data_IF_886540964319
#
_entry.id   IF_886540964319
#
_cell.length_a   1.000
_cell.length_b   1.000
_cell.length_c   1.000
_cell.angle_alpha   90.00
_cell.angle_beta   90.00
_cell.angle_gamma   90.00
#
_symmetry.space_group_name_H-M   'P 1'
#
loop_
_entity.id
_entity.type
_entity.pdbx_description
1 polymer ?
#
# COMPACT_ATOMS: atom_id res chain seq x y z
N UNK A 1 12.32 7.33 -20.06
CA UNK A 1 12.34 6.37 -19.09
C UNK A 1 12.88 6.38 -17.28
N UNK A 2 12.03 5.93 -17.24
CA UNK A 2 11.34 6.03 -15.83
C UNK A 2 10.43 5.55 -15.19
N UNK A 3 10.50 4.56 -13.62
CA UNK A 3 9.81 4.02 -13.43
C UNK A 3 8.46 4.60 -12.74
N UNK A 4 7.21 4.72 -13.50
CA UNK A 4 6.04 5.52 -12.80
C UNK A 4 5.26 4.68 -11.61
N UNK A 5 5.09 3.13 -11.71
CA UNK A 5 4.84 2.64 -10.68
C UNK A 5 5.62 1.56 -9.74
N UNK A 6 5.74 1.85 -8.56
CA UNK A 6 6.12 0.12 -7.37
C UNK A 6 5.32 -0.65 -6.80
N UNK A 7 5.04 -1.85 -7.23
CA UNK A 7 4.14 -2.43 -6.47
C UNK A 7 5.02 -3.14 -5.30
N UNK A 8 4.92 -3.34 -3.96
CA UNK A 8 5.35 -3.73 -3.10
C UNK A 8 4.74 -4.70 -2.61
N UNK A 9 4.98 -5.77 -2.13
CA UNK A 9 4.76 -6.73 -1.01
C UNK A 9 5.76 -7.16 -0.11
N UNK A 10 5.56 -6.74 0.96
CA UNK A 10 6.12 -7.04 2.15
C UNK A 10 5.69 -8.21 3.56
N UNK A 11 6.74 -8.80 4.11
CA UNK A 11 6.01 -9.01 5.79
C UNK A 11 5.76 -8.12 6.69
N UNK A 12 5.63 -8.50 8.00
CA UNK A 12 5.19 -7.77 9.20
C UNK A 12 6.86 -6.89 9.57
N UNK A 13 7.73 -7.65 9.23
CA UNK A 13 8.98 -6.89 9.70
C UNK A 13 9.71 -5.89 9.26
N UNK A 14 9.56 -4.56 9.88
CA UNK A 14 10.13 -3.35 9.78
C UNK A 14 8.70 -2.69 8.27
N UNK A 15 7.69 -3.43 8.68
CA UNK A 15 6.28 -2.78 7.96
C UNK A 15 6.24 -1.07 7.88
N UNK A 16 6.51 -0.82 9.33
CA UNK A 16 5.64 0.59 10.02
C UNK A 16 6.71 1.66 9.81
N UNK A 17 8.08 0.95 9.31
CA UNK A 17 9.66 1.99 9.34
C UNK A 17 9.38 2.17 7.35
N UNK A 18 9.11 1.23 6.80
CA UNK A 18 8.64 1.73 5.35
C UNK A 18 7.71 2.36 5.11
N UNK A 19 6.47 2.03 5.75
CA UNK A 19 5.37 3.18 6.30
C UNK A 19 5.62 4.28 6.52
N UNK A 20 6.65 4.55 7.11
CA UNK A 20 6.67 6.62 7.54
C UNK A 20 7.84 6.92 6.60
N UNK A 21 9.23 5.75 6.47
CA UNK A 21 10.21 6.67 5.75
C UNK A 21 10.33 6.60 4.40
N UNK A 22 9.80 5.36 3.64
CA UNK A 22 9.69 4.98 2.31
C UNK A 22 8.56 5.59 1.80
N UNK A 23 7.40 4.87 2.03
CA UNK A 23 5.91 5.63 1.30
C UNK A 23 5.63 6.78 2.14
N UNK A 24 6.65 7.44 2.91
CA UNK A 24 5.78 8.75 3.65
C UNK A 24 3.71 8.75 4.06
N UNK A 25 3.51 7.44 4.22
CA UNK A 25 2.39 7.84 4.44
C UNK A 25 2.23 8.45 6.21
N UNK A 26 1.51 9.66 6.51
CA UNK A 26 1.78 10.77 7.27
C UNK A 26 1.53 9.88 8.69
N UNK A 27 2.63 10.34 9.54
CA UNK A 27 2.16 9.51 11.05
C UNK A 27 1.04 9.52 11.84
N UNK A 28 0.34 10.63 11.96
CA UNK A 28 -1.28 10.73 11.98
C UNK A 28 -1.61 9.72 11.72
N UNK A 29 -1.41 9.23 10.88
CA UNK A 29 -2.81 8.13 9.79
C UNK A 29 -2.27 7.17 10.36
N UNK A 30 -0.91 6.27 10.12
CA UNK A 30 -0.24 5.70 11.11
C UNK A 30 -0.41 5.07 12.45
N UNK A 31 -0.58 6.75 13.43
CA UNK A 31 -1.16 6.23 14.58
C UNK A 31 -2.26 6.19 15.41
N UNK A 32 -3.24 6.71 14.08
CA UNK A 32 -4.48 6.60 14.34
C UNK A 32 -5.36 4.82 14.19
N UNK A 33 -4.26 3.80 13.36
CA UNK A 33 -4.59 2.94 13.41
C UNK A 33 -4.28 1.73 14.27
N UNK A 34 -3.36 2.49 15.63
CA UNK A 34 -3.46 1.62 16.75
C UNK A 34 -4.43 2.22 18.04
N UNK A 35 -5.11 3.28 17.55
CA UNK A 35 -6.21 3.43 18.70
C UNK A 35 -7.22 2.78 18.51
N UNK A 36 -8.02 1.84 17.36
CA UNK A 36 -8.87 1.23 17.60
C UNK A 36 -9.61 0.84 16.30
N UNK A 37 -8.35 1.49 15.30
CA UNK A 37 -9.41 1.62 13.61
C UNK A 37 -10.32 2.11 13.65
N UNK A 38 -10.29 2.46 11.86
CA UNK A 38 -11.69 3.34 11.48
C UNK A 38 -12.70 2.88 11.97
N UNK A 39 -13.46 3.59 13.07
CA UNK A 39 -14.80 3.61 13.69
C UNK A 39 -15.40 2.86 12.31
N UNK A 40 -16.31 2.08 12.45
CA UNK A 40 -17.68 1.95 11.47
C UNK A 40 -18.01 3.43 11.65
N UNK A 41 -18.38 4.19 10.23
CA UNK A 41 -18.94 5.39 10.92
C UNK A 41 -20.32 5.03 10.63
N UNK A 42 -21.21 5.07 11.36
CA UNK A 42 -22.44 4.50 10.93
C UNK A 42 -23.48 5.75 10.23
N UNK A 43 -23.42 5.98 9.21
CA UNK A 43 -23.79 7.40 8.39
C UNK A 43 -23.41 6.78 6.93
N UNK A 44 -24.79 6.13 6.52
CA UNK A 44 -24.35 6.30 4.92
C UNK A 44 -23.11 6.60 4.03
N UNK A 45 -22.75 5.31 3.71
CA UNK A 45 -22.10 5.10 2.77
C UNK A 45 -20.90 5.11 2.48
N UNK A 46 -19.96 4.73 3.41
CA UNK A 46 -18.41 4.20 3.13
C UNK A 46 -17.49 3.29 4.29
N UNK A 47 -17.14 2.04 3.48
CA UNK A 47 -16.18 1.16 4.44
C UNK A 47 -16.76 0.38 5.80
N UNK A 48 -17.31 -1.29 4.83
CA UNK A 48 -18.04 -2.43 5.78
C UNK A 48 -16.79 -3.01 6.53
N UNK A 49 -15.18 -3.03 6.07
CA UNK A 49 -14.30 -3.84 6.32
C UNK A 49 -14.16 -4.29 7.72
N UNK A 50 -14.08 -5.51 8.21
CA UNK A 50 -13.78 -5.94 9.72
C UNK A 50 -12.45 -5.28 10.14
N UNK A 51 -11.47 -4.86 9.52
CA UNK A 51 -10.41 -4.55 9.90
C UNK A 51 -9.31 -5.85 9.46
N UNK A 52 -8.15 -5.05 9.47
CA UNK A 52 -7.19 -5.87 9.55
C UNK A 52 -6.05 -5.45 10.77
N UNK A 53 -4.91 -5.95 11.17
CA UNK A 53 -4.40 -5.19 11.64
C UNK A 53 -3.30 -4.24 10.77
N UNK A 54 -2.96 -3.52 11.40
CA UNK A 54 -2.43 -2.49 11.27
C UNK A 54 -0.98 -2.71 9.99
N UNK A 55 -0.33 -3.87 10.48
CA UNK A 55 0.69 -4.29 9.71
C UNK A 55 0.03 -5.74 8.62
N UNK A 56 -0.91 -5.40 7.85
CA UNK A 56 -1.75 -5.93 6.97
C UNK A 56 -2.08 -4.63 6.04
N UNK A 57 -2.39 -3.59 6.27
CA UNK A 57 -3.30 -2.74 5.37
C UNK A 57 -2.40 -2.27 4.37
N UNK A 58 -3.08 -2.00 3.21
CA UNK A 58 -2.43 -1.56 2.15
C UNK A 58 -2.36 -0.44 2.59
N UNK A 59 -1.64 0.29 1.30
CA UNK A 59 -1.40 1.83 1.44
C UNK A 59 -0.96 2.24 -0.69
N UNK A 60 -1.68 3.22 -0.92
CA UNK A 60 -1.45 3.73 -2.35
C UNK A 60 -0.66 4.84 -1.94
N UNK A 61 0.07 5.32 -2.52
CA UNK A 61 0.45 7.00 -2.52
C UNK A 61 1.31 7.25 -3.70
N UNK A 62 1.29 8.76 -4.07
CA UNK A 62 2.23 9.18 -5.01
C UNK A 62 2.91 10.31 -4.63
N UNK A 63 4.37 9.78 -4.98
CA UNK A 63 5.15 10.37 -3.96
C UNK A 63 6.39 11.44 -5.47
N UNK A 64 6.44 12.49 -5.18
CA UNK A 64 7.43 13.33 -6.36
C UNK A 64 8.64 13.09 -5.95
N UNK A 65 9.55 12.83 -7.07
CA UNK A 65 11.16 12.16 -6.95
C UNK A 65 11.61 13.24 -6.94
N UNK A 66 13.15 13.07 -7.00
CA UNK A 66 14.27 14.30 -6.78
C UNK A 66 14.03 15.18 -8.15
N UNK A 67 13.67 14.53 -9.40
CA UNK A 67 13.47 14.47 -10.82
C UNK A 67 12.73 15.31 -11.13
N UNK A 68 11.66 15.19 -10.42
CA UNK A 68 10.41 16.13 -10.83
C UNK A 68 9.17 15.20 -11.30
N UNK A 69 9.74 13.64 -11.56
CA UNK A 69 8.33 13.00 -11.80
C UNK A 69 7.92 12.50 -10.59
N UNK A 70 6.53 12.16 -10.94
CA UNK A 70 5.92 11.09 -9.80
C UNK A 70 5.83 9.53 -10.17
N UNK A 71 6.35 9.16 -8.88
CA UNK A 71 5.75 7.75 -8.77
C UNK A 71 5.14 7.38 -7.89
N UNK A 72 3.99 6.03 -8.06
CA UNK A 72 2.81 5.38 -7.61
C UNK A 72 3.23 4.37 -6.97
N UNK A 73 3.75 4.73 -5.34
CA UNK A 73 3.78 3.32 -4.64
C UNK A 73 2.52 2.95 -4.05
N UNK A 74 2.31 1.44 -4.19
CA UNK A 74 1.39 0.67 -4.00
C UNK A 74 1.82 -0.38 -3.01
N UNK A 75 1.56 -0.16 -1.55
CA UNK A 75 1.98 -1.80 -0.31
C UNK A 75 0.91 -2.64 -0.61
N UNK A 76 1.21 -3.71 -1.27
CA UNK A 76 -0.41 -4.77 -1.01
C UNK A 76 -0.67 -5.19 -0.08
N UNK A 77 -1.97 -5.50 0.69
CA UNK A 77 -2.44 -6.04 1.83
C UNK A 77 -2.45 -7.32 1.44
N UNK A 78 -1.74 -8.08 3.05
CA UNK A 78 -1.26 -9.18 3.12
C UNK A 78 -1.86 -9.84 4.42
N UNK A 79 -2.07 -11.39 4.35
CA UNK A 79 -2.27 -12.02 5.95
C UNK A 79 -1.02 -12.35 6.10
N UNK A 80 -0.82 -13.01 7.47
CA UNK A 80 0.06 -13.88 8.16
C UNK A 80 0.60 -14.78 7.63
N UNK A 81 0.24 -15.01 7.17
CA UNK A 81 0.41 -16.23 6.15
C UNK A 81 1.89 -15.69 5.21
N UNK A 82 2.68 -16.07 5.67
CA UNK A 82 4.20 -15.50 4.94
C UNK A 82 4.01 -15.91 3.51
N UNK A 83 5.02 -15.11 2.54
CA UNK A 83 5.00 -15.46 0.90
C UNK A 83 3.52 -15.22 0.26
N UNK A 84 2.13 -15.54 0.95
CA UNK A 84 1.14 -15.80 0.15
C UNK A 84 0.69 -14.75 -0.64
N UNK A 85 1.29 -13.19 -0.74
CA UNK A 85 1.70 -12.34 -0.97
C UNK A 85 2.24 -12.15 -2.05
N UNK A 86 3.04 -12.58 -2.55
CA UNK A 86 3.74 -12.83 -3.69
C UNK A 86 3.59 -13.07 -4.85
N UNK A 87 2.58 -13.88 -5.47
CA UNK A 87 1.80 -13.79 -6.75
C UNK A 87 0.59 -12.99 -7.03
N UNK A 88 -0.01 -12.22 -5.62
CA UNK A 88 -0.35 -11.03 -5.77
C UNK A 88 0.03 -9.76 -5.80
N UNK A 89 1.04 -9.50 -5.80
CA UNK A 89 1.76 -8.56 -5.88
C UNK A 89 2.25 -8.62 -7.59
N UNK A 90 2.97 -9.62 -8.21
CA UNK A 90 3.43 -9.85 -9.43
C UNK A 90 2.17 -9.92 -10.55
N UNK A 91 0.82 -10.26 -9.43
CA UNK A 91 0.06 -10.07 -10.67
C UNK A 91 -0.55 -8.94 -10.84
N UNK A 92 -0.35 -7.83 -9.86
CA UNK A 92 -1.25 -6.60 -9.64
C UNK A 92 -0.12 -5.65 -10.33
N UNK A 93 1.19 -6.26 -10.07
CA UNK A 93 2.49 -5.07 -11.51
C UNK A 93 1.64 -5.66 -12.59
N UNK A 94 1.44 -7.01 -13.17
CA UNK A 94 1.18 -7.45 -14.56
C UNK A 94 0.58 -6.46 -14.90
N UNK A 95 -0.57 -6.51 -13.97
CA UNK A 95 -2.13 -5.45 -14.03
C UNK A 95 -1.61 -4.06 -14.71
N UNK A 96 -0.93 -3.43 -14.02
CA UNK A 96 -0.65 -2.71 -14.13
C UNK A 96 0.09 -1.92 -15.71
N UNK A 97 1.19 -2.68 -16.04
CA UNK A 97 1.91 -2.88 -16.98
C UNK A 97 0.92 -2.72 -18.16
N UNK A 98 -0.35 -4.00 -18.11
CA UNK A 98 -1.24 -3.89 -18.97
C UNK A 98 -1.96 -2.60 -19.45
N UNK A 99 -2.44 -1.96 -18.64
CA UNK A 99 -3.26 -1.14 -18.56
C UNK A 99 -2.19 0.82 -18.58
N UNK A 100 -1.12 0.25 -18.23
CA UNK A 100 0.08 1.18 -18.77
C UNK A 100 0.37 1.44 -20.24
N UNK A 101 -0.05 0.39 -21.05
CA UNK A 101 0.72 0.02 -22.10
C UNK A 101 2.46 -0.28 -22.20
N UNK A 102 2.63 -1.04 -20.51
CA UNK A 102 4.31 -0.87 -20.46
C UNK A 102 4.81 -2.31 -21.32
N UNK A 103 5.31 -2.65 -22.33
CA UNK A 103 5.60 -3.61 -22.51
C UNK A 103 6.51 -4.24 -22.43
N UNK A 104 7.77 -3.62 -22.87
CA UNK A 104 8.95 -4.12 -22.19
C UNK A 104 9.02 -3.94 -20.58
#
# INVERSE_FOLDING_TARGET
LGVESIVIGMSHRGRLNVLGNVVRKPLRQIFSEFTGGTKPVDEVGLYTGTGDVKYHLGTSYDRPTRGGNRIHLSLVANPSHLEAVDPVVVGKTRAKQYYSNDVD
#
